data_IF_505784653143
#
_entry.id   IF_505784653143
#
_cell.length_a   1.000
_cell.length_b   1.000
_cell.length_c   1.000
_cell.angle_alpha   90.00
_cell.angle_beta   90.00
_cell.angle_gamma   90.00
#
_symmetry.space_group_name_H-M   'P 1'
#
loop_
_entity.id
_entity.type
_entity.pdbx_description
1 polymer ?
#
# COMPACT_ATOMS: atom_id res chain seq x y z
N UNK A 1 -22.15 8.59 26.69
CA UNK A 1 -22.23 8.73 25.05
C UNK A 1 -21.19 7.78 24.29
N UNK A 2 -21.58 7.05 23.47
CA UNK A 2 -20.54 6.04 23.05
C UNK A 2 -20.04 7.45 21.71
N UNK A 3 -18.63 7.14 21.59
CA UNK A 3 -17.93 7.92 20.84
C UNK A 3 -17.86 7.57 19.25
N UNK A 4 -18.52 8.77 18.61
CA UNK A 4 -18.73 8.30 17.23
C UNK A 4 -17.54 8.34 16.64
N UNK A 5 -17.02 7.39 15.60
CA UNK A 5 -15.45 7.20 14.76
C UNK A 5 -16.55 7.53 13.25
N UNK A 6 -15.41 8.48 12.61
CA UNK A 6 -15.49 8.89 11.77
C UNK A 6 -14.58 8.11 10.49
N UNK A 7 -14.95 8.40 9.48
CA UNK A 7 -13.31 7.65 8.47
C UNK A 7 -12.78 7.44 8.58
N UNK A 8 -11.53 8.34 8.76
CA UNK A 8 -10.42 9.40 9.38
C UNK A 8 -9.78 8.11 10.45
N UNK A 9 -10.97 7.90 11.44
CA UNK A 9 -10.91 7.18 12.95
C UNK A 9 -10.70 6.01 12.00
N UNK A 10 -11.42 5.21 11.50
CA UNK A 10 -12.01 4.03 10.95
C UNK A 10 -10.23 3.44 10.32
N UNK A 11 -10.13 4.30 9.09
CA UNK A 11 -9.14 4.11 8.76
C UNK A 11 -7.48 3.97 9.71
N UNK A 12 -7.84 5.15 10.32
CA UNK A 12 -6.55 4.91 11.13
C UNK A 12 -6.40 3.63 11.78
N UNK A 13 -7.59 2.86 12.43
CA UNK A 13 -7.56 1.98 13.33
C UNK A 13 -7.24 0.69 12.62
N UNK A 14 -7.22 0.68 11.28
CA UNK A 14 -7.04 -0.73 10.45
C UNK A 14 -5.43 -0.32 10.51
N UNK A 15 -5.30 0.88 9.86
CA UNK A 15 -3.74 0.82 9.54
C UNK A 15 -2.88 0.86 10.41
N UNK A 16 -3.25 0.47 11.71
CA UNK A 16 -2.62 0.17 13.46
C UNK A 16 -1.56 -1.39 13.37
N UNK A 17 -0.79 -1.54 12.61
CA UNK A 17 0.08 -2.45 13.37
C UNK A 17 0.71 -2.55 14.86
N UNK A 18 0.81 -3.79 15.64
CA UNK A 18 0.98 -3.85 17.32
C UNK A 18 2.55 -3.11 16.67
N UNK A 19 3.37 -2.20 17.73
CA UNK A 19 4.14 -1.35 17.85
C UNK A 19 4.38 -0.29 16.84
N UNK A 20 3.45 -0.12 15.70
CA UNK A 20 3.93 1.12 15.00
C UNK A 20 3.93 2.57 15.43
N UNK A 21 4.62 3.37 14.88
CA UNK A 21 4.85 4.68 15.04
C UNK A 21 3.95 5.43 14.18
N UNK A 22 3.25 6.51 14.71
CA UNK A 22 2.46 7.47 14.21
C UNK A 22 3.04 8.10 12.78
N UNK A 23 3.97 7.83 12.75
CA UNK A 23 4.25 7.83 10.91
C UNK A 23 4.51 7.00 10.24
N UNK A 24 5.02 5.93 10.76
CA UNK A 24 4.54 4.29 10.04
C UNK A 24 2.57 4.56 9.31
N UNK A 25 2.11 4.71 10.86
CA UNK A 25 0.78 4.64 9.97
C UNK A 25 0.21 5.96 9.51
N UNK A 26 0.55 6.86 9.60
CA UNK A 26 0.37 7.85 8.75
C UNK A 26 0.76 7.39 7.05
N UNK A 27 2.13 7.13 6.82
CA UNK A 27 2.80 6.89 5.49
C UNK A 27 1.77 5.50 4.86
N UNK A 28 1.41 4.67 5.80
CA UNK A 28 0.27 3.14 5.35
C UNK A 28 -1.35 3.84 4.90
N UNK A 29 -1.64 4.88 5.13
CA UNK A 29 -2.77 5.49 4.49
C UNK A 29 -2.33 6.76 3.55
N UNK A 30 -1.38 7.29 3.56
CA UNK A 30 -0.98 8.60 2.76
C UNK A 30 -1.62 9.79 3.59
N UNK A 31 -1.59 9.50 4.82
CA UNK A 31 -1.99 11.23 5.71
C UNK A 31 -1.09 11.58 6.36
N UNK A 32 -1.44 12.88 6.39
CA UNK A 32 -0.62 13.78 7.24
C UNK A 32 -0.10 13.45 8.65
N UNK A 33 1.02 13.01 9.18
CA UNK A 33 1.62 12.69 10.52
C UNK A 33 0.92 13.69 11.12
N UNK A 34 0.64 14.62 11.20
CA UNK A 34 -0.04 15.70 12.02
C UNK A 34 -1.24 14.98 12.34
N UNK A 35 -2.16 14.79 11.16
CA UNK A 35 -3.55 14.76 10.78
C UNK A 35 -3.65 13.48 12.17
N UNK A 36 -3.10 12.54 11.98
CA UNK A 36 -3.13 11.01 12.29
C UNK A 36 -2.46 11.18 13.43
N UNK A 37 -1.80 12.00 14.20
CA UNK A 37 -1.65 12.18 15.76
C UNK A 37 -2.81 12.87 16.48
N UNK A 38 -3.52 13.53 16.06
CA UNK A 38 -4.92 13.96 16.37
C UNK A 38 -5.57 12.68 16.46
N UNK A 39 -5.96 12.10 15.44
CA UNK A 39 -6.98 11.35 15.44
C UNK A 39 -6.48 10.29 16.30
N UNK A 40 -4.94 9.73 16.34
CA UNK A 40 -4.64 8.43 17.22
C UNK A 40 -4.96 9.33 18.80
N UNK A 41 -4.60 10.42 19.26
CA UNK A 41 -5.21 11.18 20.42
C UNK A 41 -6.28 10.90 20.75
N UNK A 42 -7.49 10.89 20.10
CA UNK A 42 -9.29 10.58 20.12
C UNK A 42 -9.50 9.69 20.68
N UNK A 43 -8.65 8.59 19.93
CA UNK A 43 -8.86 7.13 19.91
C UNK A 43 -8.37 6.86 21.25
N UNK A 44 -7.36 7.48 21.34
CA UNK A 44 -6.91 6.56 22.89
C UNK A 44 -7.54 7.20 23.93
N UNK A 45 -8.04 8.77 23.80
CA UNK A 45 -8.39 9.58 24.71
C UNK A 45 -10.12 8.47 24.85
N UNK A 46 -10.93 7.48 24.06
CA UNK A 46 -11.86 6.80 23.78
C UNK A 46 -11.80 5.58 24.56
N UNK A 47 -10.26 5.10 24.20
CA UNK A 47 -10.10 4.07 24.84
C UNK A 47 -9.83 2.45 23.44
N UNK A 48 -10.23 3.22 22.50
CA UNK A 48 -9.49 2.12 21.48
C UNK A 48 -8.42 2.21 21.05
N UNK A 49 -7.18 2.82 21.24
CA UNK A 49 -6.17 2.49 20.74
C UNK A 49 -5.37 3.18 21.82
N UNK A 50 -3.63 2.00 22.32
CA UNK A 50 -2.82 2.32 23.19
C UNK A 50 -1.64 2.95 22.65
N UNK A 51 -0.60 3.71 23.10
CA UNK A 51 0.37 4.54 22.73
C UNK A 51 0.73 4.19 23.92
N UNK A 52 2.22 3.30 23.55
CA UNK A 52 3.09 2.95 24.70
C UNK A 52 4.32 2.37 24.11
N UNK A 53 5.62 3.78 23.32
CA UNK A 53 6.61 3.04 22.90
C UNK A 53 5.95 2.93 21.23
N UNK A 54 4.60 2.29 20.91
CA UNK A 54 4.14 1.98 19.85
C UNK A 54 2.93 2.20 20.08
N UNK A 55 2.06 2.05 18.63
CA UNK A 55 0.68 2.13 18.66
C UNK A 55 0.39 0.54 18.65
N UNK A 56 -1.33 0.34 19.41
CA UNK A 56 -2.03 -0.95 19.94
C UNK A 56 -3.27 -0.24 19.47
N UNK A 57 -4.45 -1.20 18.87
CA UNK A 57 -5.87 -1.56 19.02
C UNK A 57 -6.03 -2.05 20.19
N UNK A 58 -7.38 -1.99 20.96
CA UNK A 58 -6.89 -2.29 22.48
C UNK A 58 -7.93 -3.80 22.26
N UNK A 59 -8.88 -3.33 21.60
CA UNK A 59 -9.89 -4.42 20.83
C UNK A 59 -9.97 -5.49 19.57
N UNK A 60 -9.41 -6.36 18.76
CA UNK A 60 -9.66 -6.48 17.59
C UNK A 60 -10.69 -6.53 17.05
N UNK A 61 -12.06 -6.76 17.74
CA UNK A 61 -13.22 -6.68 17.26
C UNK A 61 -13.76 -5.33 16.74
N UNK A 62 -12.67 -4.09 17.33
CA UNK A 62 -13.00 -3.02 16.93
C UNK A 62 -12.75 -2.86 15.75
N UNK A 63 -11.76 -2.96 14.97
CA UNK A 63 -11.07 -3.79 13.64
C UNK A 63 -11.43 -4.05 12.83
N UNK A 64 -12.73 -5.11 13.27
CA UNK A 64 -13.43 -6.35 12.17
C UNK A 64 -14.74 -5.33 11.90
N UNK A 65 -15.18 -4.41 13.08
CA UNK A 65 -16.38 -3.68 13.10
C UNK A 65 -16.04 -2.53 12.06
N UNK A 66 -14.71 -1.93 12.25
CA UNK A 66 -14.64 -0.68 11.26
C UNK A 66 -14.39 -1.64 10.28
N UNK A 67 -13.89 -2.48 9.68
CA UNK A 67 -13.80 -3.06 8.28
C UNK A 67 -15.30 -3.43 7.74
N UNK A 68 -16.42 -3.80 8.52
CA UNK A 68 -17.42 -4.39 7.90
C UNK A 68 -18.31 -2.66 8.01
N UNK A 69 -17.79 -1.97 8.50
CA UNK A 69 -18.55 -0.73 8.42
C UNK A 69 -18.11 0.33 6.89
N UNK A 70 -16.66 0.38 6.71
CA UNK A 70 -16.13 0.78 5.62
C UNK A 70 -16.41 -0.24 4.39
N UNK A 71 -16.77 -1.72 4.23
CA UNK A 71 -17.41 -2.41 3.48
C UNK A 71 -18.77 -2.09 3.06
N UNK A 72 -19.70 -1.91 4.08
CA UNK A 72 -21.01 -1.33 3.94
C UNK A 72 -21.00 -0.03 3.29
N UNK A 73 -20.33 0.92 3.63
CA UNK A 73 -19.98 2.46 2.72
C UNK A 73 -20.09 2.24 1.85
N UNK A 74 -18.99 1.25 1.54
CA UNK A 74 -19.01 1.27 -0.35
C UNK A 74 -19.94 1.21 -1.00
N UNK A 75 -20.86 0.46 -0.64
CA UNK A 75 -22.01 0.09 -1.50
C UNK A 75 -22.73 1.53 -1.60
N UNK A 76 -22.56 2.47 -1.31
CA UNK A 76 -23.45 3.98 -0.83
C UNK A 76 -22.50 4.95 -1.87
N UNK A 77 -21.34 5.09 -1.31
CA UNK A 77 -20.13 5.51 -2.19
C UNK A 77 -18.65 4.92 -2.27
N UNK A 78 -18.25 4.38 -3.54
CA UNK A 78 -17.61 3.24 -4.12
C UNK A 78 -16.37 4.41 -3.92
N UNK A 79 -14.85 3.15 -3.25
CA UNK A 79 -13.89 3.94 -3.22
C UNK A 79 -13.30 4.44 -4.37
N UNK A 80 -12.72 5.85 -3.88
CA UNK A 80 -12.05 6.32 -4.60
C UNK A 80 -10.35 5.48 -4.68
N UNK A 81 -9.96 6.60 -6.13
CA UNK A 81 -8.27 5.69 -6.56
C UNK A 81 -7.46 5.69 -5.19
N UNK A 82 -7.54 6.80 -4.50
CA UNK A 82 -6.38 7.31 -3.36
C UNK A 82 -6.75 6.37 -2.34
N UNK A 83 -7.99 6.04 -2.14
CA UNK A 83 -8.29 4.34 -1.18
C UNK A 83 -8.30 3.32 -1.81
N UNK A 84 -8.47 3.09 -2.68
CA UNK A 84 -7.94 1.82 -3.47
C UNK A 84 -6.28 1.17 -3.24
N UNK A 85 -5.38 2.35 -3.10
CA UNK A 85 -4.10 2.48 -2.62
C UNK A 85 -3.90 1.97 -1.57
N UNK A 86 -4.83 2.45 0.14
CA UNK A 86 -4.53 2.10 1.14
C UNK A 86 -5.80 0.84 1.44
N UNK A 87 -6.77 0.32 1.08
CA UNK A 87 -7.65 -0.74 1.45
C UNK A 87 -6.83 -2.38 1.38
N UNK A 88 -5.55 -1.88 0.23
CA UNK A 88 -4.93 -3.65 0.86
C UNK A 88 -4.20 -3.72 1.73
N UNK A 89 -3.73 -2.24 2.71
CA UNK A 89 -3.28 -2.56 3.71
C UNK A 89 -3.92 -3.20 5.04
N UNK A 90 -5.42 -2.84 4.43
CA UNK A 90 -6.47 -3.65 5.81
C UNK A 90 -6.84 -5.20 5.96
N UNK A 91 -6.49 -5.72 4.81
CA UNK A 91 -6.76 -7.23 4.74
C UNK A 91 -6.33 -7.91 5.33
N UNK A 92 -5.06 -7.69 5.99
CA UNK A 92 -4.36 -8.12 7.31
C UNK A 92 -3.69 -9.45 6.25
N UNK A 93 -3.19 -9.23 4.66
CA UNK A 93 -2.11 -10.70 3.92
C UNK A 93 -1.17 -9.60 3.53
N UNK A 94 -0.16 -10.22 3.76
CA UNK A 94 0.65 -10.03 2.60
C UNK A 94 0.60 -9.38 0.93
N UNK A 95 1.26 -8.84 0.64
CA UNK A 95 0.86 -7.91 -0.90
C UNK A 95 2.28 -7.11 -1.12
N UNK A 96 2.19 -7.35 -2.25
CA UNK A 96 3.66 -5.95 -2.76
C UNK A 96 2.87 -5.31 -3.77
N UNK A 97 2.60 -3.99 -4.74
CA UNK A 97 2.58 -3.08 -6.03
C UNK A 97 3.58 -3.93 -6.83
N UNK A 98 3.34 -3.76 -7.59
CA UNK A 98 4.14 -4.47 -8.88
C UNK A 98 3.53 -3.42 -10.14
N UNK A 99 4.58 -4.06 -11.44
CA UNK A 99 4.22 -3.60 -12.59
C UNK A 99 4.30 -1.51 -12.84
N UNK A 100 3.69 -1.41 -13.02
CA UNK A 100 3.19 0.32 -13.42
C UNK A 100 2.83 1.12 -11.34
N UNK A 101 1.98 0.23 -10.68
CA UNK A 101 2.02 0.95 -9.25
C UNK A 101 3.62 0.60 -8.32
N UNK A 102 4.41 -0.18 -8.70
CA UNK A 102 5.66 -0.40 -8.09
C UNK A 102 6.12 0.97 -8.58
N UNK A 103 6.46 0.98 -9.89
CA UNK A 103 7.03 2.27 -10.62
C UNK A 103 6.59 3.55 -10.13
N UNK A 104 5.34 3.53 -10.00
CA UNK A 104 4.40 4.93 -9.12
C UNK A 104 5.12 5.16 -7.60
N UNK A 105 5.01 3.63 -6.79
CA UNK A 105 5.64 3.90 -5.49
C UNK A 105 6.63 4.39 -4.68
N UNK A 106 8.45 3.41 -6.04
CA UNK A 106 9.46 3.94 -6.17
C UNK A 106 9.63 5.08 -5.87
N UNK A 107 9.15 6.23 -6.89
CA UNK A 107 9.57 7.54 -7.44
C UNK A 107 8.39 7.89 -6.96
N UNK A 108 7.89 7.91 -5.51
CA UNK A 108 7.01 8.45 -4.53
C UNK A 108 5.99 9.53 -5.22
N UNK A 109 5.25 8.87 -6.27
CA UNK A 109 4.25 9.51 -6.98
C UNK A 109 5.10 10.70 -7.76
N UNK A 110 6.36 10.51 -8.07
CA UNK A 110 7.00 10.87 -9.03
C UNK A 110 6.51 11.04 -10.64
N UNK A 111 5.83 9.91 -10.99
CA UNK A 111 5.60 9.67 -12.04
C UNK A 111 4.36 8.77 -12.26
N UNK A 112 3.58 9.27 -13.27
CA UNK A 112 2.31 9.24 -13.44
C UNK A 112 1.09 9.27 -14.65
N UNK A 113 2.09 9.55 -15.55
CA UNK A 113 1.76 9.47 -17.31
C UNK A 113 0.89 8.50 -17.84
N UNK A 114 0.90 7.49 -17.11
CA UNK A 114 0.20 6.19 -17.34
C UNK A 114 -1.39 5.84 -16.66
N UNK A 115 -1.65 7.09 -16.10
CA UNK A 115 -3.01 6.48 -15.08
C UNK A 115 -4.14 7.35 -15.84
N UNK A 116 -4.86 6.60 -16.25
CA UNK A 116 -6.38 7.47 -16.88
C UNK A 116 -7.09 7.01 -15.79
N UNK A 117 -8.18 8.10 -15.10
CA UNK A 117 -9.34 7.96 -13.70
C UNK A 117 -10.32 7.30 -14.56
N UNK A 118 -10.31 6.96 -15.68
CA UNK A 118 -11.80 6.04 -16.48
C UNK A 118 -11.45 4.82 -16.25
N UNK A 119 -10.20 4.12 -16.18
CA UNK A 119 -9.56 2.94 -16.56
C UNK A 119 -8.10 2.87 -15.60
N UNK A 120 -8.44 2.59 -14.52
CA UNK A 120 -7.50 2.45 -13.51
C UNK A 120 -7.13 0.82 -12.78
N UNK A 121 -6.36 0.11 -13.41
CA UNK A 121 -5.87 -1.16 -13.01
C UNK A 121 -4.99 -1.03 -11.80
N UNK A 122 -5.48 -1.60 -10.72
CA UNK A 122 -3.98 -1.90 -9.75
C UNK A 122 -3.35 -3.22 -9.43
N UNK A 123 -2.14 -3.25 -9.43
CA UNK A 123 -1.30 -4.12 -9.92
C UNK A 123 -0.49 -4.40 -8.05
N UNK A 124 -0.97 -5.89 -8.08
CA UNK A 124 -0.17 -6.30 -6.46
C UNK A 124 0.42 -7.87 -6.69
N UNK A 125 1.04 -7.99 -6.22
CA UNK A 125 1.29 -9.58 -6.26
C UNK A 125 1.20 -10.27 -5.05
N UNK A 126 0.79 -11.29 -4.56
CA UNK A 126 -0.11 -11.90 -3.57
C UNK A 126 0.64 -13.05 -3.46
N UNK A 127 0.39 -13.51 -2.59
CA UNK A 127 1.40 -15.36 -2.28
C UNK A 127 -0.65 -16.21 -2.30
N UNK A 128 -0.14 -16.94 -3.65
CA UNK A 128 -0.95 -17.97 -4.45
C UNK A 128 -1.65 -18.64 -3.51
N UNK A 129 -1.73 -18.80 -2.24
CA UNK A 129 -2.75 -19.57 -1.40
C UNK A 129 -3.89 -18.67 -0.83
N UNK A 130 -3.80 -17.17 -1.13
CA UNK A 130 -4.00 -16.18 -0.43
C UNK A 130 -5.23 -15.80 -1.43
N UNK A 131 -5.18 -16.30 -2.75
CA UNK A 131 -5.73 -15.60 -4.09
C UNK A 131 -7.76 -15.33 -3.59
N UNK A 132 -7.85 -16.72 -2.93
CA UNK A 132 -9.88 -16.33 -2.86
C UNK A 132 -9.96 -15.20 -1.75
N UNK A 133 -9.14 -15.58 -0.61
CA UNK A 133 -9.22 -14.19 0.35
C UNK A 133 -9.22 -13.01 -0.27
N UNK A 134 -7.85 -12.45 -1.29
CA UNK A 134 -7.72 -11.39 -1.98
C UNK A 134 -9.16 -10.93 -2.49
N UNK A 135 -10.20 -11.92 -3.01
CA UNK A 135 -10.87 -11.48 -4.21
C UNK A 135 -12.16 -11.50 -3.56
N UNK A 136 -12.49 -12.31 -2.10
CA UNK A 136 -13.32 -12.15 -1.10
C UNK A 136 -13.24 -10.92 -0.40
N UNK A 137 -12.01 -10.12 -0.12
CA UNK A 137 -11.67 -8.99 0.44
C UNK A 137 -12.06 -8.21 -0.45
N UNK A 138 -11.80 -7.68 -1.80
CA UNK A 138 -12.05 -6.31 -2.57
C UNK A 138 -13.50 -6.79 -3.00
N UNK A 139 -14.13 -7.65 -3.23
CA UNK A 139 -15.65 -7.89 -3.44
C UNK A 139 -16.72 -6.99 -1.79
N UNK A 140 -15.87 -7.14 -1.11
CA UNK A 140 -16.87 -6.67 -0.33
C UNK A 140 -16.71 -5.03 -0.35
N UNK A 141 -15.74 -4.69 -1.18
CA UNK A 141 -15.97 -3.13 -1.86
C UNK A 141 -16.67 -3.20 -2.92
N UNK A 142 -16.80 -4.18 -3.16
CA UNK A 142 -17.18 -3.61 -4.88
C UNK A 142 -16.68 -3.54 -5.89
N UNK A 143 -15.31 -3.97 -5.10
CA UNK A 143 -13.75 -3.13 -6.57
C UNK A 143 -13.81 -5.19 -7.36
N UNK A 144 -13.72 -5.16 -8.44
CA UNK A 144 -13.57 -6.29 -9.50
C UNK A 144 -11.96 -6.95 -9.43
N UNK A 145 -12.33 -8.12 -9.24
CA UNK A 145 -10.85 -8.60 -9.14
C UNK A 145 -10.51 -9.53 -9.97
N UNK A 146 -9.04 -9.86 -10.90
CA UNK A 146 -8.27 -10.57 -11.64
C UNK A 146 -7.01 -10.82 -12.18
N UNK A 147 -6.90 -12.32 -12.10
CA UNK A 147 -5.47 -12.25 -12.37
C UNK A 147 -4.51 -11.77 -13.77
N UNK A 148 -5.49 -11.61 -14.69
CA UNK A 148 -5.11 -10.39 -15.54
C UNK A 148 -6.19 -9.33 -15.77
N UNK A 149 -4.99 -7.91 -16.38
CA UNK A 149 -6.10 -6.87 -16.59
C UNK A 149 -7.28 -6.95 -17.52
N UNK A 150 -8.51 -6.43 -17.48
CA UNK A 150 -9.62 -6.78 -18.31
C UNK A 150 -10.02 -5.87 -18.94
N UNK A 151 -10.30 -5.85 -20.06
CA UNK A 151 -10.70 -4.10 -20.63
C UNK A 151 -12.09 -3.45 -20.14
N UNK A 152 -11.65 -1.94 -19.88
CA UNK A 152 -12.40 -0.90 -18.78
C UNK A 152 -14.02 -1.56 -19.33
N UNK A 153 -14.19 -1.93 -20.93
CA UNK A 153 -15.98 -1.65 -20.62
C UNK A 153 -16.15 -3.28 -20.49
N UNK A 154 -15.62 -4.61 -19.93
CA UNK A 154 -15.74 -5.47 -19.34
C UNK A 154 -15.71 -5.10 -17.97
N UNK A 155 -15.56 -4.49 -17.25
CA UNK A 155 -15.88 -4.18 -15.85
C UNK A 155 -16.72 -3.01 -15.73
N UNK A 156 -17.47 -2.84 -13.94
CA UNK A 156 -18.17 -1.82 -13.01
C UNK A 156 -17.00 -1.01 -12.87
N UNK A 157 -17.23 0.11 -13.45
CA UNK A 157 -16.47 1.49 -13.48
C UNK A 157 -14.82 1.58 -13.53
N UNK A 158 -14.16 2.12 -12.69
CA UNK A 158 -12.92 2.39 -13.27
C UNK A 158 -11.82 1.55 -12.56
N UNK A 159 -12.22 1.07 -11.75
CA UNK A 159 -11.17 0.28 -10.94
C UNK A 159 -11.09 -0.85 -10.89
N UNK A 160 -9.88 -1.35 -10.95
CA UNK A 160 -10.02 -3.38 -11.21
C UNK A 160 -8.56 -3.27 -9.91
N UNK A 161 -8.83 -4.79 -9.29
CA UNK A 161 -7.20 -5.19 -9.08
C UNK A 161 -7.08 -6.45 -9.53
N UNK A 162 -5.51 -6.25 -10.31
CA UNK A 162 -5.15 -6.63 -10.89
C UNK A 162 -3.97 -7.85 -9.84
N UNK A 163 -4.59 -9.66 -9.75
CA UNK A 163 -3.70 -9.81 -8.51
C UNK A 163 -2.51 -10.89 -9.56
N UNK A 164 -1.58 -10.54 -8.96
CA UNK A 164 -0.37 -11.35 -9.81
C UNK A 164 0.02 -12.72 -8.48
N UNK A 165 -0.57 -13.61 -8.56
CA UNK A 165 0.15 -14.82 -7.50
C UNK A 165 1.20 -15.76 -7.60
N UNK A 166 2.23 -15.29 -6.27
CA UNK A 166 3.37 -15.21 -6.46
C UNK A 166 3.39 -16.58 -5.09
N UNK A 167 4.60 -17.70 -5.21
CA UNK A 167 4.63 -18.72 -4.16
C UNK A 167 5.47 -18.10 -3.29
N UNK A 168 6.19 -17.07 -3.26
CA UNK A 168 6.09 -15.74 -1.81
C UNK A 168 6.65 -14.40 -2.61
N UNK A 169 6.52 -13.47 -1.72
CA UNK A 169 6.28 -12.25 -1.60
C UNK A 169 7.66 -11.59 -1.27
N UNK A 170 8.41 -11.06 -2.01
CA UNK A 170 9.48 -10.12 -1.63
C UNK A 170 9.11 -8.65 -1.58
N UNK A 171 8.74 -7.97 -0.49
CA UNK A 171 7.76 -7.00 -0.32
C UNK A 171 8.94 -6.14 0.50
N UNK A 172 9.70 -5.03 -0.25
CA UNK A 172 10.43 -3.51 0.36
C UNK A 172 9.18 -2.80 0.41
N UNK A 173 9.32 -1.80 1.33
CA UNK A 173 8.97 -0.85 2.08
C UNK A 173 9.38 0.38 1.89
N UNK A 174 8.40 0.94 1.02
CA UNK A 174 8.62 2.27 0.27
C UNK A 174 7.67 3.15 0.90
N UNK A 175 7.94 4.60 1.83
CA UNK A 175 7.06 5.48 2.20
C UNK A 175 5.51 4.67 2.96
N UNK A 176 5.80 3.12 3.80
CA UNK A 176 4.87 2.92 4.02
C UNK A 176 4.02 1.68 3.18
N UNK A 177 4.56 1.59 2.27
CA UNK A 177 3.97 1.03 0.92
C UNK A 177 4.47 -0.10 0.98
N UNK A 178 4.23 -1.23 0.43
CA UNK A 178 5.05 -2.61 0.37
C UNK A 178 5.02 -2.88 -1.04
N UNK A 179 6.50 -3.17 -1.59
CA UNK A 179 6.53 -2.69 -3.24
C UNK A 179 7.93 -4.10 -3.32
N UNK A 180 7.73 -4.31 -4.34
CA UNK A 180 8.23 -5.68 -5.19
C UNK A 180 9.52 -4.81 -5.26
N UNK A 181 10.82 -5.51 -5.16
CA UNK A 181 11.96 -4.67 -5.36
C UNK A 181 12.20 -3.97 -6.13
N UNK A 182 13.24 -2.87 -6.30
CA UNK A 182 13.90 -1.80 -7.19
C UNK A 182 14.12 -2.66 -8.11
N UNK A 183 15.22 -3.46 -8.00
CA UNK A 183 15.90 -4.57 -9.19
C UNK A 183 14.38 -4.67 -10.48
N UNK A 184 13.29 -5.46 -9.63
CA UNK A 184 12.21 -5.65 -10.29
C UNK A 184 11.61 -4.67 -11.04
N UNK A 185 11.67 -3.82 -10.09
CA UNK A 185 10.94 -2.49 -10.89
C UNK A 185 10.81 -1.80 -11.73
N UNK A 186 12.77 -1.81 -12.33
CA UNK A 186 13.27 -1.47 -13.11
C UNK A 186 13.72 -2.56 -14.45
N UNK A 187 13.71 -3.79 -13.89
CA UNK A 187 13.43 -4.35 -14.91
C UNK A 187 11.73 -4.36 -15.97
N UNK A 188 10.72 -4.36 -15.19
CA UNK A 188 9.89 -3.77 -15.50
C UNK A 188 9.65 -2.51 -16.75
N UNK A 189 10.17 -1.23 -15.69
CA UNK A 189 9.77 -0.42 -16.27
C UNK A 189 11.13 -0.51 -17.93
N UNK A 190 12.46 -1.14 -18.08
CA UNK A 190 13.08 -1.07 -19.06
C UNK A 190 12.29 -2.01 -20.15
N UNK A 191 11.65 -2.74 -19.92
CA UNK A 191 10.75 -3.91 -20.81
C UNK A 191 9.57 -3.09 -21.53
N UNK A 192 9.34 -2.34 -20.84
CA UNK A 192 8.41 -0.74 -21.11
C UNK A 192 9.05 0.49 -21.49
N UNK A 193 10.08 0.28 -21.98
CA UNK A 193 11.04 1.49 -22.14
C UNK A 193 10.19 2.72 -22.30
N UNK A 194 9.45 2.67 -23.70
CA UNK A 194 8.43 4.02 -24.08
C UNK A 194 7.57 4.40 -23.20
N UNK A 195 6.96 3.72 -22.49
CA UNK A 195 6.54 4.76 -21.45
C UNK A 195 7.03 5.33 -19.68
N UNK A 196 7.90 4.11 -19.75
CA UNK A 196 8.67 4.43 -18.39
C UNK A 196 10.03 5.71 -18.49
N UNK A 197 10.62 5.94 -19.80
CA UNK A 197 11.91 6.54 -19.52
C UNK A 197 12.16 7.69 -18.48
N UNK A 198 11.06 8.18 -18.62
CA UNK A 198 11.28 9.42 -17.64
C UNK A 198 11.22 8.37 -16.31
N UNK A 199 10.64 7.66 -15.50
CA UNK A 199 10.55 7.61 -14.64
C UNK A 199 12.16 6.34 -14.18
N UNK A 200 12.71 6.31 -15.03
CA UNK A 200 14.26 5.42 -15.28
C UNK A 200 14.48 6.36 -14.35
N UNK A 201 14.74 7.48 -15.41
CA UNK A 201 15.34 8.86 -14.89
C UNK A 201 15.07 9.16 -13.76
N UNK A 202 14.01 9.41 -13.36
CA UNK A 202 13.64 9.62 -11.42
C UNK A 202 14.34 8.84 -10.77
N UNK A 203 14.12 7.25 -11.10
CA UNK A 203 14.79 6.29 -10.14
C UNK A 203 16.02 6.35 -10.12
N UNK A 204 16.99 6.40 -11.33
CA UNK A 204 18.74 7.19 -11.31
C UNK A 204 18.74 7.68 -10.28
N UNK A 205 18.39 9.26 -10.97
CA UNK A 205 18.99 10.42 -9.89
C UNK A 205 18.26 9.99 -8.34
N UNK A 206 17.22 9.02 -8.17
CA UNK A 206 16.95 9.30 -6.43
C UNK A 206 17.67 8.06 -6.05
N UNK A 207 18.33 7.35 -6.29
CA UNK A 207 18.85 6.08 -6.09
C UNK A 207 20.42 5.70 -6.95
N UNK A 208 21.04 6.60 -7.12
CA UNK A 208 22.48 6.71 -8.17
C UNK A 208 24.09 6.24 -6.61
N UNK A 209 23.06 6.85 -5.66
CA UNK A 209 24.27 6.73 -4.28
C UNK A 209 23.79 5.55 -3.34
N UNK A 210 24.06 4.57 -3.49
CA UNK A 210 24.95 3.49 -2.82
C UNK A 210 25.11 2.45 -3.95
N UNK A 211 26.25 1.74 -4.89
CA UNK A 211 26.74 1.42 -4.99
C UNK A 211 28.67 1.43 -5.07
N UNK A 212 29.05 2.51 -4.25
CA UNK A 212 30.72 2.43 -3.82
C UNK A 212 30.65 2.76 -2.63
N UNK A 213 31.10 1.39 -1.84
CA UNK A 213 32.28 1.23 -0.63
C UNK A 213 31.87 -0.09 0.09
N UNK A 214 32.32 -0.80 -0.01
CA UNK A 214 33.11 -1.83 0.18
C UNK A 214 34.02 -2.77 -0.02
N UNK A 215 35.09 -2.09 -0.93
CA UNK A 215 36.40 -2.63 -1.24
C UNK A 215 37.46 -1.79 -1.31
N UNK A 216 37.45 -0.86 -0.15
CA UNK A 216 38.65 -0.51 0.26
C UNK A 216 39.36 -0.42 1.75
N UNK A 217 39.20 -1.83 2.01
CA UNK A 217 39.63 -1.79 3.72
C UNK A 217 41.09 -2.48 3.21
N UNK A 218 41.76 -2.16 3.54
CA UNK A 218 43.36 -2.67 3.92
C UNK A 218 43.95 -3.84 3.69
N UNK A 219 44.91 -4.36 2.77
CA UNK A 219 46.22 -5.50 3.18
C UNK A 219 46.27 -4.53 4.22
N UNK A 220 47.07 -5.24 5.24
CA UNK A 220 47.84 -5.05 6.03
C UNK A 220 49.05 -5.60 5.60
N UNK A 221 50.09 -4.57 5.71
CA UNK A 221 51.39 -5.11 5.66
C UNK A 221 52.32 -5.92 6.95
N UNK A 222 52.90 -6.94 5.88
CA UNK A 222 53.94 -8.42 7.21
C UNK A 222 55.07 -8.54 6.31
N UNK A 223 56.04 -9.03 7.16
CA UNK A 223 56.79 -7.84 8.16
C UNK A 223 58.05 -7.79 7.21
#
# INVERSE_FOLDING_TARGET
MFEQCGEAELKTLLAIEPGDPISGVARKIDENRETIRRTVNRLEDAGYVRYDGGLSVVDDTVREAALAFLAAAASISPPTISEAYVLPQFAGMEFAYTAIDAVYVWTRGGYQVARDETDYPLFIAIRETDLEEWGRFFERFGIPTAQQRQPPDEIPGPLQIVLEPRAQIDAEMVDGQPVISRSETVAFAREHYATFESALDILDRMYDDVETEADYHATPASP
#
